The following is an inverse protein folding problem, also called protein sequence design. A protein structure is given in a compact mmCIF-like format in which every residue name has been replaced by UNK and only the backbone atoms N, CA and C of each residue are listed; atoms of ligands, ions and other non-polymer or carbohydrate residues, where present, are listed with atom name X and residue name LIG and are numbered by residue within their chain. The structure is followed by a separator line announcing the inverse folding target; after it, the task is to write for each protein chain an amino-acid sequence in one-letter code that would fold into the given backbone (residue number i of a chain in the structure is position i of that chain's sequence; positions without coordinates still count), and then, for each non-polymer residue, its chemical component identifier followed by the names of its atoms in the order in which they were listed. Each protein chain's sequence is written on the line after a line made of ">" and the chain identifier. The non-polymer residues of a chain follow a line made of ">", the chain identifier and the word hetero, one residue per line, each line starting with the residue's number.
data_IF_972512008338
#
_entry.id   IF_972512008338
#
_cell.length_a   1.000
_cell.length_b   1.000
_cell.length_c   1.000
_cell.angle_alpha   90.00
_cell.angle_beta   90.00
_cell.angle_gamma   90.00
#
_symmetry.space_group_name_H-M   'P 1'
#
loop_
_entity.id
_entity.type
_entity.pdbx_description
1 polymer ?
#
# COMPACT_ATOMS: atom_id res chain seq x y z
N UNK A 1 1.96 3.20 11.23
CA UNK A 1 1.03 4.55 11.75
C UNK A 1 -0.26 3.81 11.12
N UNK A 2 -1.37 5.35 12.19
CA UNK A 2 -2.83 4.73 11.50
C UNK A 2 -3.30 5.67 10.14
N UNK A 3 -3.50 4.60 9.26
CA UNK A 3 -3.70 5.39 7.87
C UNK A 3 -5.10 5.57 8.13
N UNK A 4 -6.00 5.26 8.75
CA UNK A 4 -7.20 5.62 8.60
C UNK A 4 -7.91 5.74 10.75
N UNK A 5 -8.86 6.55 10.45
CA UNK A 5 -9.68 6.66 11.95
C UNK A 5 -10.91 5.84 11.76
N UNK A 6 -11.46 5.70 13.14
CA UNK A 6 -12.62 5.37 13.13
C UNK A 6 -13.98 6.45 12.67
N UNK A 7 -13.59 7.67 12.97
CA UNK A 7 -15.02 8.53 12.36
C UNK A 7 -14.92 8.59 10.99
N UNK A 8 -13.81 8.39 9.85
CA UNK A 8 -13.95 7.88 8.78
C UNK A 8 -14.62 6.76 8.52
N UNK A 9 -14.46 5.45 8.80
CA UNK A 9 -14.98 4.38 8.46
C UNK A 9 -16.38 4.81 9.24
N UNK A 10 -17.12 5.21 10.41
CA UNK A 10 -18.58 5.53 10.64
C UNK A 10 -19.17 6.62 9.21
N UNK A 11 -18.44 7.94 9.05
CA UNK A 11 -18.62 8.77 7.93
C UNK A 11 -18.99 7.95 6.24
N UNK A 12 -17.66 6.79 6.46
CA UNK A 12 -18.40 5.87 5.10
C UNK A 12 -19.17 5.18 5.09
N UNK A 13 -19.43 3.87 6.19
CA UNK A 13 -20.39 2.59 6.46
C UNK A 13 -21.07 2.54 6.75
N UNK A 14 -21.18 4.11 8.07
CA UNK A 14 -22.18 4.20 8.84
C UNK A 14 -21.92 3.51 10.61
N UNK A 15 -22.69 3.92 11.37
CA UNK A 15 -22.01 3.17 12.91
C UNK A 15 -22.76 2.19 13.11
N UNK A 16 -24.28 2.67 12.23
CA UNK A 16 -24.61 1.12 12.79
C UNK A 16 -24.03 -0.80 12.28
N UNK A 17 -23.74 0.09 10.77
CA UNK A 17 -22.75 -1.48 10.26
C UNK A 17 -21.37 -1.89 11.20
N UNK A 18 -20.81 -0.51 11.75
CA UNK A 18 -19.71 -0.69 12.52
C UNK A 18 -20.34 -1.81 13.96
N UNK A 19 -21.09 -1.23 14.74
CA UNK A 19 -21.94 -2.03 15.49
C UNK A 19 -22.14 -3.40 14.93
N UNK A 20 -22.97 -3.56 14.45
CA UNK A 20 -23.15 -5.01 13.81
C UNK A 20 -21.77 -6.09 13.31
N UNK A 21 -20.91 -5.24 13.02
CA UNK A 21 -19.88 -5.83 12.81
C UNK A 21 -18.23 -6.35 13.91
N UNK A 22 -18.96 -5.61 15.08
CA UNK A 22 -17.84 -5.74 15.96
C UNK A 22 -18.29 -5.96 17.38
N UNK A 23 -19.88 -5.69 17.58
CA UNK A 23 -20.28 -6.18 18.50
C UNK A 23 -20.75 -7.14 19.15
N UNK A 24 -19.39 -8.37 19.78
CA UNK A 24 -19.42 -9.33 19.19
C UNK A 24 -18.93 -10.41 20.46
N UNK A 25 -19.54 -9.99 21.50
CA UNK A 25 -19.36 -10.23 22.89
C UNK A 25 -20.73 -10.51 23.31
N UNK A 26 -20.63 -11.84 24.75
CA UNK A 26 -21.86 -12.69 24.99
C UNK A 26 -22.47 -11.82 25.23
N UNK A 27 -22.52 -10.64 25.41
CA UNK A 27 -23.89 -9.56 25.85
C UNK A 27 -24.00 -8.66 24.80
N UNK A 28 -24.94 -8.13 23.95
CA UNK A 28 -24.88 -7.37 22.76
C UNK A 28 -24.83 -5.53 23.79
N UNK A 29 -23.48 -4.44 23.29
CA UNK A 29 -23.40 -3.65 24.23
C UNK A 29 -24.16 -2.91 23.56
N UNK A 30 -24.31 -2.95 21.92
CA UNK A 30 -25.14 -1.98 21.16
C UNK A 30 -24.11 -0.66 20.93
N UNK A 31 -22.65 -0.62 21.14
CA UNK A 31 -22.08 -0.10 21.14
C UNK A 31 -20.72 -0.30 20.17
N UNK A 32 -19.99 0.55 19.32
CA UNK A 32 -18.72 -0.16 18.52
C UNK A 32 -17.58 -0.27 19.98
N UNK A 33 -17.41 -1.54 19.29
CA UNK A 33 -16.10 -2.01 20.01
C UNK A 33 -15.27 -1.86 19.71
N UNK A 34 -14.60 -0.64 20.39
CA UNK A 34 -13.44 0.37 19.68
C UNK A 34 -11.84 -0.71 19.47
N UNK A 35 -11.92 -1.76 20.66
CA UNK A 35 -10.58 -2.97 20.79
C UNK A 35 -10.69 -3.42 19.29
N UNK A 36 -11.77 -3.98 18.84
CA UNK A 36 -11.85 -4.62 17.27
C UNK A 36 -11.73 -4.17 15.80
N UNK A 37 -12.03 -2.45 16.58
CA UNK A 37 -11.69 -1.26 15.16
C UNK A 37 -10.71 -1.51 15.09
N UNK A 38 -9.85 -1.14 16.13
CA UNK A 38 -8.23 -0.48 16.25
C UNK A 38 -7.49 -1.95 16.03
N UNK A 39 -7.88 -2.75 16.07
CA UNK A 39 -7.24 -4.14 15.87
C UNK A 39 -6.76 -4.59 14.52
N UNK A 40 -8.45 -4.47 13.67
CA UNK A 40 -8.36 -4.13 12.47
C UNK A 40 -7.46 -2.97 11.46
N UNK A 41 -7.97 -1.94 12.04
CA UNK A 41 -6.99 -0.68 11.83
C UNK A 41 -5.44 -1.28 11.85
N UNK A 42 -4.73 -1.85 12.50
CA UNK A 42 -3.72 -1.93 13.00
C UNK A 42 -3.23 -3.08 12.07
N UNK A 43 -4.06 -4.16 12.05
CA UNK A 43 -3.79 -5.64 10.98
C UNK A 43 -3.95 -4.23 9.11
N UNK A 44 -5.02 -3.62 8.90
CA UNK A 44 -4.58 -2.58 7.57
C UNK A 44 -3.75 -1.87 7.69
N UNK A 45 -3.51 -1.26 8.53
CA UNK A 45 -1.78 -0.38 8.38
C UNK A 45 -0.23 -1.09 8.46
N UNK A 46 -0.69 -2.26 8.78
CA UNK A 46 0.64 -3.23 8.38
C UNK A 46 0.53 -4.01 7.74
N UNK A 47 -0.72 -4.15 6.55
CA UNK A 47 -0.38 -4.69 5.10
C UNK A 47 -0.05 -3.75 4.32
N UNK A 48 -0.62 -2.55 4.47
CA UNK A 48 0.02 -1.09 3.32
C UNK A 48 1.42 -1.27 4.23
N UNK A 49 1.94 -0.83 5.03
CA UNK A 49 3.34 -0.83 5.26
C UNK A 49 4.33 -1.84 4.78
N UNK A 50 3.71 -3.25 4.90
CA UNK A 50 4.08 -4.75 4.03
C UNK A 50 4.27 -3.97 2.32
N UNK A 51 3.41 -3.14 2.48
CA UNK A 51 4.12 -3.47 0.31
C UNK A 51 4.75 -1.85 0.03
N UNK A 52 4.39 -0.72 1.01
CA UNK A 52 5.04 0.21 1.20
C UNK A 52 6.74 0.30 1.38
N UNK A 53 6.99 -0.29 2.03
CA UNK A 53 8.32 -0.49 2.79
C UNK A 53 9.47 -1.29 1.82
N UNK A 54 9.37 -1.40 0.65
CA UNK A 54 9.73 -1.90 -0.57
C UNK A 54 10.38 -0.85 -1.50
N UNK A 55 9.68 0.20 -1.18
CA UNK A 55 9.98 1.83 -2.30
C UNK A 55 9.94 2.95 -1.65
N UNK A 56 9.31 3.14 -0.41
CA UNK A 56 9.12 4.19 0.14
C UNK A 56 9.35 3.96 2.14
N UNK A 57 10.13 5.24 2.06
CA UNK A 57 10.61 4.90 3.90
C UNK A 57 9.61 4.76 4.71
N UNK A 58 9.67 4.23 5.84
CA UNK A 58 8.31 4.30 6.51
C UNK A 58 9.01 4.78 8.46
N UNK A 59 8.40 5.55 9.20
CA UNK A 59 7.30 5.55 8.71
C UNK A 59 6.73 6.90 7.98
N UNK A 60 5.47 6.95 6.67
CA UNK A 60 5.62 8.36 6.05
C UNK A 60 5.89 9.26 6.45
N UNK A 61 6.00 10.48 6.03
CA UNK A 61 6.24 11.45 6.86
C UNK A 61 5.12 12.77 6.43
N UNK A 62 4.44 12.32 5.80
CA UNK A 62 2.71 12.41 5.09
C UNK A 62 2.18 11.62 4.24
N UNK A 63 1.20 11.62 4.79
CA UNK A 63 -0.43 10.73 4.44
C UNK A 63 -0.75 10.77 2.75
N UNK A 64 -0.23 9.93 1.79
CA UNK A 64 -0.80 11.04 0.71
C UNK A 64 -2.63 9.44 0.95
N UNK A 65 -2.82 11.18 0.17
CA UNK A 65 -4.94 10.73 -0.23
C UNK A 65 -5.53 9.47 -0.53
N UNK A 66 -4.22 8.54 -1.50
CA UNK A 66 -4.78 7.71 -2.20
C UNK A 66 -4.45 6.51 -0.74
N UNK A 67 -3.57 6.75 0.18
CA UNK A 67 -3.39 5.50 1.20
C UNK A 67 -4.59 5.20 2.64
N UNK A 68 -5.49 6.59 2.53
CA UNK A 68 -6.49 6.14 3.45
C UNK A 68 -8.14 5.24 3.37
N UNK A 69 -8.26 5.72 1.66
CA UNK A 69 -9.65 4.77 0.92
C UNK A 69 -8.71 3.22 1.06
N UNK A 70 -7.37 3.01 1.06
CA UNK A 70 -6.99 1.62 1.00
C UNK A 70 -7.08 0.89 2.10
N UNK A 71 -6.60 1.46 3.54
CA UNK A 71 -6.97 1.05 4.78
C UNK A 71 -8.16 1.40 5.09
N UNK A 72 -9.65 1.62 4.74
CA UNK A 72 -10.96 2.00 4.77
C UNK A 72 -11.43 0.23 4.23
N UNK A 73 -10.83 0.17 2.85
CA UNK A 73 -11.46 -1.03 2.44
C UNK A 73 -10.72 -2.11 2.97
N UNK A 74 -9.68 -1.93 3.58
CA UNK A 74 -8.80 -3.03 4.48
C UNK A 74 -9.48 -4.07 5.79
N UNK A 75 -9.86 -2.23 6.40
CA UNK A 75 -10.13 -2.68 7.71
C UNK A 75 -11.68 -3.19 7.82
N UNK A 76 -12.04 -2.60 7.00
CA UNK A 76 -13.49 -3.39 7.02
C UNK A 76 -13.87 -4.23 6.45
N UNK A 77 -12.88 -4.93 5.29
CA UNK A 77 -13.08 -6.34 5.23
C UNK A 77 -12.48 -7.29 5.75
N UNK A 78 -11.67 -6.91 6.81
CA UNK A 78 -10.99 -7.16 8.20
C UNK A 78 -12.15 -7.74 9.72
N UNK A 79 -12.80 -6.97 9.25
CA UNK A 79 -14.12 -7.20 10.10
C UNK A 79 -15.03 -7.79 9.87
N UNK A 80 -15.20 -8.05 8.43
CA UNK A 80 -16.00 -9.46 8.59
C UNK A 80 -15.68 -11.09 8.56
N UNK A 81 -16.27 -11.46 9.47
CA UNK A 81 -15.60 -13.08 9.93
C UNK A 81 -16.42 -14.23 8.97
N UNK A 82 -17.22 -13.72 8.21
CA UNK A 82 -17.27 -15.30 7.68
C UNK A 82 -17.96 -14.77 6.33
N UNK A 83 -18.91 -14.21 5.94
CA UNK A 83 -19.34 -13.55 4.54
C UNK A 83 -19.21 -12.24 4.35
N UNK A 84 -18.51 -11.55 3.82
CA UNK A 84 -18.62 -10.17 3.03
C UNK A 84 -19.88 -9.88 1.76
N UNK A 85 -20.57 -8.48 2.21
CA UNK A 85 -20.96 -8.52 0.96
C UNK A 85 -20.37 -8.04 0.02
N UNK A 86 -20.71 -9.03 -1.47
CA UNK A 86 -20.02 -8.41 -2.62
C UNK A 86 -18.65 -7.50 -2.96
N UNK A 87 -19.47 -6.71 -2.32
CA UNK A 87 -18.87 -4.78 -2.74
C UNK A 87 -17.73 -4.45 -2.00
N UNK A 88 -17.97 -5.08 -0.52
CA UNK A 88 -16.98 -4.93 0.20
C UNK A 88 -15.52 -6.16 -0.33
N UNK A 89 -15.86 -7.68 -0.51
CA UNK A 89 -15.20 -8.65 -1.52
C UNK A 89 -14.58 -7.39 -2.67
N UNK A 90 -15.20 -6.78 -3.27
CA UNK A 90 -14.72 -6.00 -4.66
C UNK A 90 -13.84 -4.86 -4.12
N UNK A 91 -13.81 -4.10 -3.02
CA UNK A 91 -13.43 -2.82 -2.94
C UNK A 91 -11.84 -3.37 -2.21
N UNK A 92 -11.85 -4.55 -1.43
CA UNK A 92 -10.92 -5.09 -0.91
C UNK A 92 -9.86 -5.40 -1.99
N UNK A 93 -10.21 -6.84 -2.89
CA UNK A 93 -9.65 -6.73 -3.95
C UNK A 93 -8.89 -5.63 -4.68
N UNK A 94 -9.88 -4.66 -5.33
CA UNK A 94 -9.27 -2.98 -5.96
C UNK A 94 -7.68 -3.06 -4.68
N UNK A 95 -8.06 -2.75 -3.62
CA UNK A 95 -7.50 -2.12 -2.99
C UNK A 95 -6.18 -2.58 -2.90
N UNK A 96 -5.96 -4.21 -2.69
CA UNK A 96 -4.97 -5.33 -3.03
C UNK A 96 -4.53 -5.32 -4.43
N UNK A 97 -4.86 -4.87 -5.39
CA UNK A 97 -4.31 -4.93 -6.09
C UNK A 97 -3.81 -3.43 -6.72
N UNK A 98 -3.89 -1.88 -5.93
CA UNK A 98 -3.67 -0.80 -5.85
C UNK A 98 -2.54 -0.80 -5.35
N UNK A 99 -2.37 -1.67 -3.92
CA UNK A 99 -1.50 -1.87 -3.03
C UNK A 99 -0.12 -2.62 -3.99
N UNK A 100 -0.66 -3.75 -4.56
CA UNK A 100 0.78 -4.37 -5.21
C UNK A 100 1.07 -3.15 -6.97
N UNK A 101 0.28 -2.75 -7.53
CA UNK A 101 0.62 -1.46 -8.28
C UNK A 101 1.55 -0.32 -7.73
N UNK A 102 1.75 0.35 -6.52
CA UNK A 102 2.12 0.54 -6.15
C UNK A 102 3.42 0.01 -5.65
N UNK A 103 3.54 -0.80 -5.23
CA UNK A 103 4.50 -1.45 -4.64
C UNK A 103 5.53 -1.79 -6.07
N UNK A 104 4.75 -2.26 -7.54
CA UNK A 104 5.74 -2.13 -8.46
C UNK A 104 6.28 -1.22 -9.15
N UNK A 105 5.83 0.31 -8.35
CA UNK A 105 5.96 1.87 -8.75
C UNK A 105 4.69 1.77 -10.35
N UNK A 106 4.38 1.42 -10.53
CA UNK A 106 3.07 1.18 -11.76
C UNK A 106 2.33 3.02 -11.38
N UNK A 107 1.59 2.80 -10.27
CA UNK A 107 1.55 4.12 -9.08
C UNK A 107 2.36 4.71 -8.55
N UNK A 108 2.45 6.07 -8.26
CA UNK A 108 3.35 6.33 -7.42
C UNK A 108 2.64 7.45 -6.56
N UNK A 109 3.08 7.48 -5.46
CA UNK A 109 2.53 8.33 -4.28
C UNK A 109 3.26 9.38 -3.91
N UNK A 110 2.65 10.64 -4.49
CA UNK A 110 3.17 11.99 -3.79
C UNK A 110 3.70 12.11 -2.21
N UNK A 111 4.94 11.52 -1.91
CA UNK A 111 5.09 11.47 -0.69
C UNK A 111 6.47 12.98 -0.51
N UNK A 112 6.11 14.07 -0.07
CA UNK A 112 6.65 15.11 -0.11
C UNK A 112 8.48 14.39 0.36
N UNK A 113 9.02 15.05 -0.95
CA UNK A 113 10.69 14.47 -0.11
C UNK A 113 11.22 13.01 -0.65
N UNK A 114 10.52 11.79 -0.80
CA UNK A 114 10.56 10.97 -0.31
C UNK A 114 10.98 10.27 -1.99
N UNK A 115 11.91 10.26 -3.01
CA UNK A 115 12.17 9.03 -4.00
C UNK A 115 11.60 7.69 -3.56
N UNK A 116 10.98 7.45 -4.64
CA UNK A 116 11.01 5.64 -4.35
C UNK A 116 12.60 5.23 -4.28
N UNK A 117 13.37 4.21 -3.29
CA UNK A 117 14.35 3.66 -3.71
C UNK A 117 14.29 3.23 -4.72
N UNK A 118 15.30 4.19 -5.69
CA UNK A 118 15.27 3.74 -7.10
C UNK A 118 16.37 2.52 -6.95
N UNK A 119 16.17 1.21 -7.14
CA UNK A 119 16.86 0.35 -7.80
C UNK A 119 17.68 0.82 -9.07
N UNK A 120 19.07 1.52 -8.61
CA UNK A 120 19.92 1.71 -9.62
C UNK A 120 20.69 0.39 -9.92
N UNK A 121 19.46 -0.51 -10.82
CA UNK A 121 20.21 -1.76 -11.66
C UNK A 121 19.65 -1.57 -12.99
N UNK A 122 19.03 0.00 -13.49
CA UNK A 122 19.79 -0.01 -15.06
C UNK A 122 20.59 0.94 -15.27
N UNK A 123 21.86 0.13 -14.07
CA UNK A 123 23.01 0.74 -15.19
C UNK A 123 22.94 0.19 -16.67
N UNK A 124 23.07 1.10 -17.55
CA UNK A 124 23.42 0.93 -19.01
C UNK A 124 24.54 0.50 -18.67
N UNK A 125 24.98 -0.55 -18.66
CA UNK A 125 26.29 -1.40 -18.91
C UNK A 125 26.66 -1.35 -20.40
N UNK A 126 27.17 0.23 -20.68
CA UNK A 126 28.79 0.66 -21.73
C UNK A 126 29.21 -0.23 -21.58
N UNK A 127 29.24 -1.39 -21.53
CA UNK A 127 30.93 -2.36 -21.77
C UNK A 127 31.48 -1.45 -23.29
N UNK A 128 32.57 0.02 -22.88
CA UNK A 128 32.88 0.44 -24.18
C UNK A 128 34.42 -0.56 -23.75
N UNK A 129 34.00 -1.75 -24.91
CA UNK A 129 35.21 -2.50 -25.55
C UNK A 129 35.96 -1.51 -26.62
N UNK A 130 36.91 -0.92 -26.29
CA UNK A 130 37.39 -0.27 -27.34
C UNK A 130 37.96 -0.94 -28.76
N UNK A 131 37.49 -0.10 -29.37
CA UNK A 131 37.63 -0.31 -30.89
C UNK A 131 38.75 -0.87 -31.12
N UNK A 132 38.99 -2.15 -32.06
CA UNK A 132 40.50 -2.60 -32.10
C UNK A 132 40.78 -1.63 -33.52
N UNK A 133 40.13 -1.07 -34.67
CA UNK A 133 40.41 -0.93 -35.81
C UNK A 133 40.27 0.76 -35.35
N UNK A 134 41.05 1.62 -35.44
CA UNK A 134 41.31 2.83 -35.33
C UNK A 134 42.20 3.30 -36.05
N UNK A 135 42.05 4.37 -36.95
CA UNK A 135 43.14 4.83 -38.03
C UNK A 135 44.73 4.98 -37.43
N UNK A 136 44.86 4.72 -35.90
CA UNK A 136 46.20 4.37 -35.18
C UNK A 136 46.59 2.89 -35.24
N UNK A 137 45.30 1.91 -35.17
CA UNK A 137 45.90 0.27 -35.10
C UNK A 137 45.72 -0.30 -36.66
N UNK A 138 45.71 0.54 -37.63
CA UNK A 138 45.87 0.21 -39.09
C UNK A 138 46.94 0.57 -39.67
N UNK A 139 48.43 0.87 -38.93
CA UNK A 139 49.21 1.61 -39.71
C UNK A 139 50.46 0.51 -39.59
N UNK A 140 50.36 -0.32 -40.91
CA UNK A 140 51.37 -1.45 -41.08
C UNK A 140 50.73 -2.63 -42.32
N UNK A 141 49.80 -2.66 -42.53
CA UNK A 141 49.51 -3.06 -44.27
C UNK A 141 49.70 -2.30 -45.50
N UNK A 142 50.74 -2.17 -45.64
CA UNK A 142 51.43 -1.43 -47.32
C UNK A 142 52.51 -2.24 -47.66
#
# INVERSE_FOLDING_TARGET
>A
MTYTSLDELIDRYGENMLIALTDRGDAATGLVDLDTVNQAIAEADAVIDGFLKGRYQLPLSEVPAQVPPLSRAIAIWKMHLYEAPKQIEAEYREAMTQLRDIAKGIIILDVAGVTPKTNSSQGVMTTDRERPLTQDSLKGWI
#
